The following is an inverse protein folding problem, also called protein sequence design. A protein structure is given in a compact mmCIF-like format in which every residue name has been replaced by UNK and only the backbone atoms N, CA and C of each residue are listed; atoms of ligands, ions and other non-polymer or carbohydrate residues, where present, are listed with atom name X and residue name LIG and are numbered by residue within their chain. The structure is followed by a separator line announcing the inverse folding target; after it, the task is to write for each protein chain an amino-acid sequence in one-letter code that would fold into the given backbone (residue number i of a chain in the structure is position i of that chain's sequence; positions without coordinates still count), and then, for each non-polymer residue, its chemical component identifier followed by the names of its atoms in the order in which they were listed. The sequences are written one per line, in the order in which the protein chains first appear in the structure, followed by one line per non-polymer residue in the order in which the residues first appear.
data_IF_520080800749
#
_entry.id   IF_520080800749
#
_cell.length_a   1.000
_cell.length_b   1.000
_cell.length_c   1.000
_cell.angle_alpha   90.00
_cell.angle_beta   90.00
_cell.angle_gamma   90.00
#
_symmetry.space_group_name_H-M   'P 1'
#
loop_
_entity.id
_entity.type
_entity.pdbx_description
1 polymer ?
#
# COMPACT_ATOMS: atom_id res chain seq x y z
N UNK A 1 6.25 -51.72 34.93
CA UNK A 1 6.75 -51.13 33.38
C UNK A 1 5.65 -50.88 32.99
N UNK A 2 4.96 -51.81 32.09
CA UNK A 2 3.97 -51.27 31.29
C UNK A 2 3.00 -50.93 31.83
N UNK A 3 2.16 -50.68 32.81
CA UNK A 3 0.94 -50.43 33.55
C UNK A 3 1.32 -48.51 33.46
N UNK A 4 2.22 -48.29 33.70
CA UNK A 4 2.97 -46.71 33.88
C UNK A 4 3.02 -46.13 32.29
N UNK A 5 3.45 -47.04 31.53
CA UNK A 5 3.73 -46.61 30.34
C UNK A 5 1.94 -46.21 29.63
N UNK A 6 1.38 -47.35 29.28
CA UNK A 6 -0.16 -47.06 29.05
C UNK A 6 -0.50 -45.42 29.54
N UNK A 7 -0.49 -45.73 30.87
CA UNK A 7 -1.18 -44.45 31.13
C UNK A 7 -0.51 -42.93 30.68
N UNK A 8 0.32 -43.12 30.50
CA UNK A 8 1.18 -42.16 29.94
C UNK A 8 1.15 -41.68 28.71
N UNK A 9 0.79 -42.75 27.62
CA UNK A 9 0.74 -42.76 26.05
C UNK A 9 -0.80 -42.79 25.88
N UNK A 10 -1.46 -43.00 27.14
CA UNK A 10 -3.07 -42.59 27.10
C UNK A 10 -3.46 -41.01 27.04
N UNK A 11 -2.75 -40.84 28.51
CA UNK A 11 -3.11 -39.23 28.55
C UNK A 11 -2.14 -38.42 27.37
N UNK A 12 -1.21 -38.70 27.23
CA UNK A 12 -0.26 -37.88 25.82
C UNK A 12 -1.44 -38.13 24.97
N UNK A 13 -2.14 -39.31 24.32
CA UNK A 13 -2.55 -39.01 23.29
C UNK A 13 -3.87 -38.16 22.83
N UNK A 14 -4.78 -38.00 24.51
CA UNK A 14 -5.61 -37.04 24.42
C UNK A 14 -5.21 -35.31 24.32
N UNK A 15 -4.24 -34.96 25.08
CA UNK A 15 -3.03 -34.12 24.78
C UNK A 15 -3.13 -33.95 23.20
N UNK A 16 -2.78 -34.57 22.45
CA UNK A 16 -2.27 -34.51 21.15
C UNK A 16 -3.80 -34.29 20.20
N UNK A 17 -4.82 -35.05 20.42
CA UNK A 17 -6.08 -34.61 20.16
C UNK A 17 -6.50 -33.84 20.04
N UNK A 18 -6.47 -33.19 21.86
CA UNK A 18 -7.02 -31.62 21.77
C UNK A 18 -6.86 -30.48 21.38
N UNK A 19 -4.96 -30.98 20.94
CA UNK A 19 -4.52 -29.99 20.03
C UNK A 19 -4.29 -29.51 18.49
N UNK A 20 -5.25 -31.08 18.25
CA UNK A 20 -5.29 -30.68 16.96
C UNK A 20 -6.74 -30.46 16.71
N UNK A 21 -7.13 -30.56 17.10
CA UNK A 21 -8.80 -30.12 17.42
C UNK A 21 -9.22 -28.56 17.32
N UNK A 22 -7.95 -28.12 18.83
CA UNK A 22 -8.00 -26.54 18.42
C UNK A 22 -7.16 -26.30 17.70
N UNK A 23 -6.38 -26.71 16.55
CA UNK A 23 -5.61 -25.69 15.60
C UNK A 23 -6.39 -26.11 14.20
N UNK A 24 -7.40 -26.97 14.18
CA UNK A 24 -8.36 -27.58 13.18
C UNK A 24 -9.69 -26.12 12.87
N UNK A 25 -9.87 -25.84 14.02
CA UNK A 25 -11.15 -24.45 14.58
C UNK A 25 -10.50 -23.25 13.82
N UNK A 26 -8.99 -22.96 14.09
CA UNK A 26 -8.72 -21.59 12.57
C UNK A 26 -9.02 -21.77 10.98
N UNK A 27 -10.08 -21.86 10.93
CA UNK A 27 -10.72 -21.61 9.60
C UNK A 27 -10.88 -19.93 9.24
N UNK A 28 -9.56 -19.35 9.09
CA UNK A 28 -8.93 -18.07 8.84
C UNK A 28 -9.98 -17.94 6.79
N UNK A 29 -11.77 -17.86 7.44
CA UNK A 29 -12.21 -17.64 6.24
C UNK A 29 -11.80 -15.91 5.74
N UNK A 30 -10.33 -15.81 5.31
CA UNK A 30 -10.32 -14.19 5.06
C UNK A 30 -10.78 -14.20 3.55
N UNK A 31 -11.67 -13.42 3.41
CA UNK A 31 -13.33 -12.85 2.37
C UNK A 31 -12.06 -11.71 1.83
N UNK A 32 -11.63 -12.10 1.07
CA UNK A 32 -10.85 -10.77 -0.18
C UNK A 32 -11.90 -10.06 -0.34
N UNK A 33 -12.83 -8.92 -0.36
CA UNK A 33 -13.34 -7.81 -0.65
C UNK A 33 -13.51 -7.90 -2.19
N UNK A 34 -14.51 -8.10 -2.65
CA UNK A 34 -14.42 -7.71 -4.51
C UNK A 34 -13.85 -6.49 -4.64
N UNK A 35 -13.44 -6.48 -5.59
CA UNK A 35 -12.69 -5.35 -6.75
C UNK A 35 -14.10 -4.27 -6.36
N UNK A 36 -13.95 -2.76 -6.01
CA UNK A 36 -14.74 -1.97 -5.94
C UNK A 36 -14.92 -0.97 -6.57
N UNK A 37 -15.04 -0.29 -7.71
CA UNK A 37 -15.07 0.98 -8.44
C UNK A 37 -15.11 1.94 -7.59
N UNK A 38 -15.86 1.83 -6.48
CA UNK A 38 -16.13 3.05 -5.45
C UNK A 38 -15.14 3.90 -4.96
N UNK A 39 -13.90 3.21 -4.73
CA UNK A 39 -12.58 3.78 -4.34
C UNK A 39 -12.76 3.24 -2.94
N UNK A 40 -13.39 1.79 -2.40
CA UNK A 40 -13.95 1.78 -1.07
C UNK A 40 -13.82 2.91 -0.17
N UNK A 41 -13.54 1.87 0.98
CA UNK A 41 -14.72 2.65 2.42
C UNK A 41 -13.66 3.76 3.14
N UNK A 42 -12.69 4.24 2.49
CA UNK A 42 -11.80 5.46 3.09
C UNK A 42 -11.03 6.40 1.23
N UNK A 43 -12.44 7.32 0.70
CA UNK A 43 -12.04 7.62 -0.51
C UNK A 43 -11.38 9.25 -0.29
N UNK A 44 -10.99 9.88 0.82
CA UNK A 44 -10.51 10.39 0.98
C UNK A 44 -8.56 10.33 1.12
N UNK A 45 -8.62 9.36 1.63
CA UNK A 45 -7.35 8.75 2.14
C UNK A 45 -6.80 8.05 0.47
N UNK A 46 -8.10 7.47 -0.27
CA UNK A 46 -7.47 6.18 -1.31
C UNK A 46 -7.37 7.46 -3.03
N UNK A 47 -7.70 9.13 -2.63
CA UNK A 47 -7.89 10.02 -3.47
C UNK A 47 -6.68 10.65 -3.09
N UNK A 48 -5.84 10.51 -2.30
CA UNK A 48 -4.42 11.45 -1.51
C UNK A 48 -3.76 10.26 -1.77
N UNK A 49 -3.87 9.17 -1.97
CA UNK A 49 -2.87 7.90 -2.49
C UNK A 49 -2.80 8.23 -3.77
N UNK A 50 -3.64 7.95 -4.69
CA UNK A 50 -4.09 8.22 -6.03
C UNK A 50 -2.90 9.24 -6.73
N UNK A 51 -3.23 10.26 -5.79
CA UNK A 51 -2.58 11.77 -6.32
C UNK A 51 -1.06 11.78 -6.17
N UNK A 52 -0.50 10.70 -5.13
CA UNK A 52 0.71 10.93 -4.71
C UNK A 52 1.06 10.14 -5.54
N UNK A 53 0.75 9.00 -5.98
CA UNK A 53 1.18 8.42 -7.58
C UNK A 53 1.05 8.50 -8.62
N UNK A 54 0.14 8.59 -9.04
CA UNK A 54 0.03 10.29 -10.19
C UNK A 54 1.11 11.50 -10.07
N UNK A 55 1.59 11.91 -9.02
CA UNK A 55 2.14 13.07 -8.75
C UNK A 55 4.29 12.03 -8.77
N UNK A 56 4.01 11.40 -8.24
CA UNK A 56 5.22 10.66 -8.65
C UNK A 56 5.90 10.40 -9.53
N UNK A 57 4.16 9.58 -10.39
CA UNK A 57 4.60 9.57 -12.46
C UNK A 57 5.11 10.48 -12.95
N UNK A 58 4.37 11.79 -12.83
CA UNK A 58 4.49 12.97 -13.12
C UNK A 58 5.86 13.19 -13.16
N UNK A 59 6.83 13.34 -12.23
CA UNK A 59 8.05 13.52 -11.85
C UNK A 59 8.88 12.60 -12.45
N UNK A 60 8.83 11.47 -12.62
CA UNK A 60 9.53 10.44 -13.51
C UNK A 60 9.76 10.65 -14.70
N UNK A 61 8.62 11.41 -15.11
CA UNK A 61 7.91 11.33 -16.93
C UNK A 61 8.47 12.79 -17.50
N UNK A 62 9.21 13.75 -16.32
CA UNK A 62 9.17 15.10 -16.27
C UNK A 62 10.21 15.21 -17.79
N UNK A 63 10.14 16.31 -18.70
CA UNK A 63 10.19 16.55 -19.67
C UNK A 63 10.22 15.53 -20.82
N UNK A 64 9.65 13.93 -20.88
CA UNK A 64 9.58 12.97 -22.18
C UNK A 64 7.62 13.59 -22.67
N UNK A 65 7.60 13.02 -23.78
CA UNK A 65 6.13 13.23 -23.88
C UNK A 65 5.36 11.63 -23.20
N UNK A 66 5.63 11.53 -22.78
CA UNK A 66 5.09 9.93 -22.08
C UNK A 66 3.81 10.93 -20.95
N UNK A 67 3.96 11.77 -20.18
CA UNK A 67 2.98 12.61 -19.45
C UNK A 67 2.09 13.21 -20.62
N UNK A 68 2.19 13.68 -21.94
CA UNK A 68 1.36 14.49 -22.76
C UNK A 68 0.64 13.64 -23.37
N UNK A 69 0.71 12.14 -24.07
CA UNK A 69 0.09 11.02 -23.81
C UNK A 69 -0.65 10.66 -22.88
N UNK A 70 -0.45 10.28 -21.61
CA UNK A 70 -1.09 9.68 -20.30
C UNK A 70 -2.32 10.59 -20.02
N UNK A 71 -1.69 12.24 -20.07
CA UNK A 71 -2.96 12.98 -19.86
C UNK A 71 -3.97 13.16 -20.76
N UNK A 72 -4.26 12.64 -21.80
CA UNK A 72 -4.94 13.02 -23.03
C UNK A 72 -6.70 11.65 -22.58
N UNK A 73 -6.34 11.07 -21.88
CA UNK A 73 -7.06 10.03 -21.30
C UNK A 73 -7.80 10.24 -19.64
N UNK A 74 -7.50 11.08 -19.10
CA UNK A 74 -8.10 11.40 -17.77
C UNK A 74 -7.23 10.45 -16.37
N UNK A 75 -5.75 9.86 -17.04
CA UNK A 75 -4.59 9.27 -16.20
C UNK A 75 -4.35 10.00 -15.45
N UNK A 76 -4.60 11.18 -15.59
CA UNK A 76 -4.16 12.60 -14.41
C UNK A 76 -4.98 13.01 -13.15
N UNK A 77 -6.25 12.75 -13.61
CA UNK A 77 -7.32 12.70 -12.78
C UNK A 77 -7.72 11.92 -11.15
N UNK A 78 -6.84 12.44 -10.25
CA UNK A 78 -7.42 11.71 -9.00
C UNK A 78 -8.64 11.53 -8.74
N UNK A 79 -9.15 10.28 -8.24
CA UNK A 79 -10.65 9.85 -7.18
C UNK A 79 -11.24 11.44 -6.82
N UNK A 80 -12.39 11.44 -7.01
CA UNK A 80 -13.16 13.03 -6.77
C UNK A 80 -13.14 12.93 -4.60
N UNK A 81 -11.98 12.36 -3.69
CA UNK A 81 -12.03 12.33 -2.78
C UNK A 81 -11.84 13.81 -1.73
N UNK A 82 -10.77 14.28 -2.56
CA UNK A 82 -10.10 15.67 -2.24
C UNK A 82 -10.24 16.53 -3.13
N UNK A 83 -10.63 17.81 -2.80
CA UNK A 83 -10.70 18.83 -3.81
C UNK A 83 -9.54 20.31 -3.96
N UNK A 84 -8.72 20.36 -2.38
CA UNK A 84 -8.28 21.12 -1.86
C UNK A 84 -6.40 21.83 -2.33
N UNK A 85 -6.81 22.71 -3.28
CA UNK A 85 -5.86 22.84 -4.02
C UNK A 85 -4.26 23.20 -3.13
N UNK A 86 -4.06 23.48 -2.40
CA UNK A 86 -3.03 23.49 -0.52
C UNK A 86 -2.52 22.33 -0.77
N UNK A 87 -3.66 21.29 -0.44
CA UNK A 87 -3.08 20.02 -0.03
C UNK A 87 -2.50 19.35 -1.43
N UNK A 88 -3.09 19.65 -2.73
CA UNK A 88 -2.33 19.01 -3.76
C UNK A 88 -0.78 19.29 -3.94
N UNK A 89 -0.89 20.56 -3.86
CA UNK A 89 0.94 21.33 -3.75
C UNK A 89 1.59 20.49 -2.43
N UNK A 90 0.49 20.32 -1.47
CA UNK A 90 1.77 19.41 -0.29
C UNK A 90 1.79 18.39 -1.15
N UNK A 91 1.16 17.69 -1.40
CA UNK A 91 1.03 16.35 -2.06
C UNK A 91 2.44 15.96 -2.99
N UNK A 92 1.76 16.95 -4.20
CA UNK A 92 3.22 16.91 -4.83
C UNK A 92 4.31 17.21 -4.77
N UNK A 93 4.90 17.94 -3.57
CA UNK A 93 6.12 18.26 -3.04
C UNK A 93 6.63 16.99 -2.32
N UNK A 94 5.73 16.40 -1.83
CA UNK A 94 6.31 15.02 -1.08
C UNK A 94 6.32 14.08 -2.39
N UNK A 95 5.64 13.96 -2.91
CA UNK A 95 6.21 13.33 -4.13
C UNK A 95 7.05 13.31 -5.02
N UNK A 96 7.39 14.25 -5.24
CA UNK A 96 8.79 15.24 -5.73
C UNK A 96 10.38 14.37 -4.90
N UNK A 97 9.62 14.92 -3.28
CA UNK A 97 10.60 14.85 -2.28
C UNK A 97 11.13 13.09 -2.24
N UNK A 98 10.01 11.65 -1.97
CA UNK A 98 10.21 10.62 -2.41
C UNK A 98 10.68 10.39 -4.00
N UNK A 99 10.51 10.68 -4.92
CA UNK A 99 11.21 10.51 -5.90
C UNK A 99 12.63 10.52 -6.22
N UNK A 100 12.84 11.82 -5.72
CA UNK A 100 14.59 11.86 -5.70
C UNK A 100 14.94 11.40 -4.56
N UNK A 101 14.27 10.43 -3.71
CA UNK A 101 15.51 9.18 -2.58
C UNK A 101 15.39 8.23 -2.94
N UNK A 102 14.24 7.58 -4.27
CA UNK A 102 14.46 6.50 -4.85
C UNK A 102 15.98 6.23 -5.08
N UNK A 103 16.60 5.09 -4.89
CA UNK A 103 18.29 4.71 -5.23
C UNK A 103 17.90 4.04 -5.89
N UNK A 104 19.11 4.31 -7.25
CA UNK A 104 19.96 3.58 -8.00
C UNK A 104 19.54 1.92 -7.58
N UNK A 105 19.00 1.13 -8.83
CA UNK A 105 19.16 -0.51 -8.89
C UNK A 105 20.32 -0.92 -8.36
N UNK A 106 20.33 -1.69 -7.59
CA UNK A 106 21.26 -2.04 -6.99
C UNK A 106 21.10 -3.93 -6.81
N UNK A 107 20.21 -4.35 -7.90
CA UNK A 107 20.63 -5.76 -8.12
C UNK A 107 19.62 -5.88 -9.45
N UNK A 108 20.37 -5.43 -10.90
CA UNK A 108 20.27 -5.92 -12.07
C UNK A 108 22.17 -5.83 -13.08
N UNK A 109 21.67 -6.88 -13.72
CA UNK A 109 22.80 -7.28 -14.33
C UNK A 109 22.83 -6.62 -15.78
N UNK A 110 22.26 -5.99 -16.07
CA UNK A 110 22.09 -4.92 -17.19
C UNK A 110 21.17 -3.73 -17.35
N UNK A 111 21.19 -3.28 -16.11
CA UNK A 111 20.21 -1.85 -16.12
C UNK A 111 20.96 -0.92 -16.16
N UNK A 112 20.42 0.33 -17.27
CA UNK A 112 21.33 1.12 -17.46
C UNK A 112 20.76 2.12 -16.25
N UNK A 113 22.15 3.03 -15.64
CA UNK A 113 22.09 4.02 -15.04
C UNK A 113 20.54 4.78 -14.38
N UNK A 114 20.06 4.69 -15.08
CA UNK A 114 18.90 5.56 -15.35
C UNK A 114 17.37 4.56 -14.87
N UNK A 115 17.75 3.69 -15.17
CA UNK A 115 16.38 2.24 -14.77
C UNK A 115 16.33 2.49 -12.85
N UNK A 116 15.89 3.51 -12.40
CA UNK A 116 15.61 3.15 -11.28
C UNK A 116 14.25 2.68 -10.40
N UNK A 117 14.00 1.57 -10.72
CA UNK A 117 12.99 1.14 -10.45
C UNK A 117 11.74 1.85 -9.92
N UNK A 118 11.56 3.04 -10.14
CA UNK A 118 10.71 4.24 -9.76
C UNK A 118 9.13 3.39 -9.66
N UNK A 119 8.43 3.06 -10.57
CA UNK A 119 7.41 2.00 -10.91
C UNK A 119 7.27 1.00 -9.89
N UNK A 120 7.88 0.27 -9.42
CA UNK A 120 7.80 -0.81 -8.27
C UNK A 120 8.00 0.06 -6.40
N UNK A 121 8.93 0.96 -6.35
CA UNK A 121 9.00 1.55 -5.66
C UNK A 121 7.89 2.63 -5.52
N UNK A 122 6.76 3.06 -6.23
CA UNK A 122 5.66 4.26 -6.43
C UNK A 122 4.53 3.24 -5.64
N UNK A 123 4.27 1.98 -6.64
CA UNK A 123 3.66 1.11 -5.74
C UNK A 123 3.60 0.42 -4.85
N UNK A 124 4.95 -0.01 -4.41
CA UNK A 124 5.47 -0.45 -2.56
C UNK A 124 4.76 0.85 -1.87
N UNK A 125 5.11 2.26 -2.38
CA UNK A 125 4.94 3.56 -1.32
C UNK A 125 2.88 3.40 -1.14
N UNK A 126 2.49 3.20 -2.46
CA UNK A 126 0.75 3.50 -2.40
C UNK A 126 0.32 2.40 -1.51
N UNK A 127 0.76 0.96 -1.44
CA UNK A 127 0.46 -0.25 -0.42
C UNK A 127 0.61 0.33 1.05
N UNK A 128 1.88 1.20 1.29
CA UNK A 128 2.61 1.24 2.52
C UNK A 128 1.39 1.88 3.42
N UNK A 129 1.69 1.44 4.78
CA UNK A 129 1.18 2.25 6.17
C UNK A 129 2.02 3.05 5.98
N UNK A 130 3.15 3.59 5.75
CA UNK A 130 4.01 4.93 5.74
C UNK A 130 2.92 5.85 5.50
N UNK A 131 2.34 5.68 3.49
CA UNK A 131 1.67 6.72 3.45
C UNK A 131 0.27 7.03 4.09
N UNK A 132 -0.08 5.55 4.72
CA UNK A 132 -1.64 6.08 5.05
C UNK A 132 -1.42 6.46 6.07
N UNK A 133 -0.26 6.40 6.99
CA UNK A 133 -0.28 7.45 8.23
C UNK A 133 0.01 8.98 7.42
N UNK A 134 0.89 9.51 6.35
CA UNK A 134 1.06 10.55 5.94
C UNK A 134 -0.54 11.28 5.60
N UNK A 135 -1.43 10.50 4.45
CA UNK A 135 -2.18 10.73 4.43
C UNK A 135 -3.56 11.24 5.33
N UNK A 136 -3.58 10.76 6.80
CA UNK A 136 -3.69 10.88 7.58
C UNK A 136 -3.76 12.17 8.33
N UNK A 137 -2.61 12.07 8.84
CA UNK A 137 -2.11 13.64 9.08
C UNK A 137 -2.56 14.50 8.00
N UNK A 138 -2.08 14.52 7.18
CA UNK A 138 -2.19 15.93 6.11
C UNK A 138 -3.93 16.16 5.76
N UNK A 139 -4.43 15.55 5.92
CA UNK A 139 -5.99 15.56 5.79
C UNK A 139 -6.45 15.66 7.30
N UNK A 140 -6.31 15.81 8.43
CA UNK A 140 -6.63 15.93 9.54
C UNK A 140 -6.24 17.68 9.80
N UNK A 141 -4.94 18.32 9.96
CA UNK A 141 -4.36 19.31 9.58
C UNK A 141 -5.65 20.36 8.82
N UNK A 142 -5.61 19.85 7.49
CA UNK A 142 -6.62 20.50 6.62
C UNK A 142 -8.11 20.60 7.03
N UNK A 143 -8.42 19.84 7.58
CA UNK A 143 -10.03 19.93 8.25
C UNK A 143 -9.63 20.88 9.79
N UNK A 144 -8.80 20.55 10.44
CA UNK A 144 -8.29 21.76 11.61
C UNK A 144 -8.55 23.21 11.19
N UNK A 145 -8.07 23.21 9.65
CA UNK A 145 -7.30 24.84 9.20
C UNK A 145 -8.61 25.38 8.86
N UNK A 146 -10.03 24.52 8.62
CA UNK A 146 -11.12 25.24 7.83
C UNK A 146 -12.61 25.33 8.70
N UNK A 147 -11.86 25.23 10.21
CA UNK A 147 -13.24 25.18 10.87
C UNK A 147 -12.55 25.80 12.22
#
# INVERSE_FOLDING_TARGET
MDRFYNDLYEKCSVIILVMLLGISACKTSYKYPRFDFDNGPNPCINAFKDRMFLSILREAYKGTNAIKEISKIDVGNPYDGISSPELFKKIDSIAVGFYKKIPPPSVCDECTEEQNYFMAQALHFYASKELDSIARTELKEIFFRLF
#
